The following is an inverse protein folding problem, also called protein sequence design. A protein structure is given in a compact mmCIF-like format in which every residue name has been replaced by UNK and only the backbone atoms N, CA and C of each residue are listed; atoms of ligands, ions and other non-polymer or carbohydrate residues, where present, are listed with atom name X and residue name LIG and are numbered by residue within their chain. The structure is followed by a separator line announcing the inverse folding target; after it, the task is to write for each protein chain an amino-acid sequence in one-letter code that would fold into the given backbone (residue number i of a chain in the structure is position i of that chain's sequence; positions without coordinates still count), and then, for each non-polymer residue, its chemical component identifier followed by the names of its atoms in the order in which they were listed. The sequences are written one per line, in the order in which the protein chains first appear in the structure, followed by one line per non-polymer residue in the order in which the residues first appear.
data_IF_047083572824
#
_entry.id   IF_047083572824
#
_cell.length_a   1.000
_cell.length_b   1.000
_cell.length_c   1.000
_cell.angle_alpha   90.00
_cell.angle_beta   90.00
_cell.angle_gamma   90.00
#
_symmetry.space_group_name_H-M   'P 1'
#
loop_
_entity.id
_entity.type
_entity.pdbx_description
1 polymer ?
#
# COMPACT_ATOMS: atom_id res chain seq x y z
N UNK A 1 -2.46 -4.88 -17.28
CA UNK A 1 -2.99 -4.75 -16.11
C UNK A 1 -2.80 -4.46 -15.11
N UNK A 2 -3.79 -2.97 -14.71
CA UNK A 2 -3.07 -2.37 -13.50
C UNK A 2 -3.49 -2.93 -11.97
N UNK A 3 -2.48 -3.13 -11.04
CA UNK A 3 -2.81 -3.45 -10.11
C UNK A 3 -3.47 -2.04 -8.84
N UNK A 4 -4.35 -2.66 -8.10
CA UNK A 4 -4.56 -1.70 -7.28
C UNK A 4 -4.64 -2.27 -5.59
N UNK A 5 -4.67 -1.64 -4.60
CA UNK A 5 -4.96 -1.37 -2.94
C UNK A 5 -5.43 -0.49 -2.72
N UNK A 6 -6.34 -0.73 -1.58
CA UNK A 6 -6.83 0.36 -0.95
C UNK A 6 -6.29 0.35 0.51
N UNK A 7 -5.94 1.52 1.26
CA UNK A 7 -5.56 1.86 2.08
C UNK A 7 -6.24 0.95 2.85
N UNK A 8 -7.18 0.97 3.53
CA UNK A 8 -7.95 0.56 4.56
C UNK A 8 -7.87 -0.93 4.73
N UNK A 9 -7.50 -1.42 3.42
CA UNK A 9 -7.36 -3.27 3.80
C UNK A 9 -5.90 -3.75 4.05
N UNK A 10 -4.90 -2.35 3.80
CA UNK A 10 -3.39 -2.73 4.09
C UNK A 10 -3.32 -1.94 5.60
N UNK A 11 -4.10 -1.61 6.50
CA UNK A 11 -4.06 -0.93 7.54
C UNK A 11 -4.71 0.15 8.46
N UNK A 12 -5.34 1.17 7.75
CA UNK A 12 -5.85 2.51 8.44
C UNK A 12 -7.26 2.25 7.62
N UNK A 13 -8.34 1.52 8.92
CA UNK A 13 -9.42 1.00 8.69
C UNK A 13 -10.47 2.76 8.53
N UNK A 14 -10.32 3.29 8.23
CA UNK A 14 -10.70 4.81 7.99
C UNK A 14 -10.79 5.36 6.85
N UNK A 15 -8.88 5.12 6.02
CA UNK A 15 -9.02 6.18 5.26
C UNK A 15 -9.20 5.32 3.80
N UNK A 16 -9.98 5.52 2.94
CA UNK A 16 -10.86 4.67 1.53
C UNK A 16 -9.69 5.27 -0.19
N UNK A 17 -8.45 5.61 0.51
CA UNK A 17 -7.70 5.88 -0.62
C UNK A 17 -7.44 4.42 -1.37
N UNK A 18 -7.48 4.53 -2.65
CA UNK A 18 -7.22 3.33 -3.49
C UNK A 18 -5.79 3.64 -4.18
N UNK A 19 -4.23 3.18 -3.68
CA UNK A 19 -3.59 3.61 -5.03
C UNK A 19 -3.90 2.38 -5.57
N UNK A 20 -3.03 2.77 -7.43
CA UNK A 20 -2.85 1.77 -8.39
C UNK A 20 -1.44 1.45 -8.86
N UNK A 21 -0.91 0.88 -9.39
CA UNK A 21 0.10 0.48 -10.07
C UNK A 21 0.13 0.04 -11.55
N UNK A 22 1.03 -0.09 -12.52
CA UNK A 22 1.21 -0.93 -13.66
C UNK A 22 1.94 -2.27 -13.19
N UNK A 23 2.74 -1.94 -12.16
CA UNK A 23 3.70 -3.23 -11.44
C UNK A 23 3.56 -3.25 -10.00
N UNK A 24 3.61 -4.23 -9.32
CA UNK A 24 3.96 -4.40 -7.86
C UNK A 24 4.73 -3.39 -7.21
N UNK A 25 5.40 -2.88 -7.98
CA UNK A 25 6.88 -1.84 -7.53
C UNK A 25 6.01 -0.74 -7.65
N UNK A 26 5.87 -0.26 -8.53
CA UNK A 26 4.44 0.99 -8.66
C UNK A 26 3.52 0.97 -7.73
N UNK A 27 2.51 0.20 -7.59
CA UNK A 27 1.83 -0.12 -6.49
C UNK A 27 2.14 -0.08 -5.07
N UNK A 28 3.48 -0.33 -5.04
CA UNK A 28 4.14 -0.12 -3.89
C UNK A 28 5.11 1.41 -3.48
N UNK A 29 5.57 2.05 -4.80
CA UNK A 29 5.42 2.96 -4.39
C UNK A 29 4.59 4.12 -4.17
N UNK A 30 3.68 4.26 -5.07
CA UNK A 30 2.57 4.60 -4.77
C UNK A 30 2.18 4.84 -3.49
N UNK A 31 1.46 3.58 -2.63
CA UNK A 31 1.27 3.13 -1.36
C UNK A 31 1.71 3.76 -0.42
N UNK A 32 3.49 3.62 -0.67
CA UNK A 32 4.51 4.52 0.32
C UNK A 32 4.24 5.82 0.67
N UNK A 33 4.05 6.48 -0.95
CA UNK A 33 4.07 8.09 -1.19
C UNK A 33 2.53 8.33 -0.55
N UNK A 34 1.66 7.61 -0.26
CA UNK A 34 0.15 7.79 0.28
C UNK A 34 0.44 7.85 1.72
N UNK A 35 1.13 6.37 2.03
CA UNK A 35 1.63 6.64 3.66
C UNK A 35 2.37 7.75 4.30
N UNK A 36 3.08 8.25 3.51
CA UNK A 36 3.67 9.60 4.15
C UNK A 36 3.16 10.66 3.94
N UNK A 37 2.19 11.17 3.09
CA UNK A 37 1.96 12.05 2.56
C UNK A 37 0.20 12.23 3.21
N UNK A 38 -0.63 11.20 3.41
CA UNK A 38 -2.20 11.17 4.49
C UNK A 38 -1.46 10.70 5.78
N UNK A 39 -0.90 9.82 5.95
CA UNK A 39 -0.77 9.08 7.37
C UNK A 39 0.39 10.01 7.91
N UNK A 40 1.75 10.64 7.64
CA UNK A 40 2.85 11.37 7.91
C UNK A 40 3.67 10.07 8.69
N UNK A 41 3.26 8.53 7.76
CA UNK A 41 4.71 7.62 7.92
C UNK A 41 5.82 8.14 7.61
N UNK A 42 6.97 7.59 8.36
CA UNK A 42 8.18 7.53 8.03
C UNK A 42 8.51 6.67 6.55
N UNK A 43 9.59 6.28 5.65
CA UNK A 43 10.00 5.37 5.14
C UNK A 43 10.35 4.19 5.79
N UNK A 44 10.69 3.95 7.54
CA UNK A 44 11.35 3.01 8.26
C UNK A 44 10.06 2.19 8.32
N UNK A 45 9.11 3.07 9.09
CA UNK A 45 7.66 2.96 9.75
C UNK A 45 6.93 2.27 8.54
N UNK A 46 6.83 2.70 7.11
CA UNK A 46 5.93 2.04 5.99
C UNK A 46 7.15 0.72 5.89
N UNK A 47 8.47 0.68 5.50
CA UNK A 47 9.01 -0.71 5.37
C UNK A 47 8.88 -1.72 6.08
N UNK A 48 8.93 -1.50 7.70
CA UNK A 48 8.33 -2.47 8.92
C UNK A 48 7.06 -3.00 8.56
N UNK A 49 5.78 -2.80 8.24
CA UNK A 49 5.22 -2.66 7.87
C UNK A 49 5.27 -3.71 6.81
N UNK A 50 5.22 -3.47 5.80
CA UNK A 50 5.11 -4.37 4.31
C UNK A 50 6.20 -5.25 4.72
N UNK A 51 7.44 -4.97 5.67
CA UNK A 51 8.35 -6.29 5.74
C UNK A 51 7.61 -6.90 6.60
N UNK A 52 7.07 -6.84 7.68
CA UNK A 52 6.45 -8.04 8.48
C UNK A 52 5.30 -8.74 8.18
N UNK A 53 4.83 -8.59 7.06
CA UNK A 53 3.97 -8.85 6.30
C UNK A 53 3.54 -9.31 4.90
N UNK A 54 4.71 -9.73 4.30
CA UNK A 54 4.73 -9.15 2.60
C UNK A 54 3.63 -10.07 1.97
N UNK A 55 3.41 -11.33 2.46
CA UNK A 55 2.75 -12.36 1.59
C UNK A 55 1.22 -11.79 1.72
N UNK A 56 1.05 -11.33 2.77
CA UNK A 56 -0.28 -10.89 3.46
C UNK A 56 -0.99 -9.16 2.93
N UNK A 57 0.34 -8.72 2.76
CA UNK A 57 0.04 -7.89 1.41
C UNK A 57 -0.09 -8.18 0.21
N UNK A 58 0.49 -8.94 -0.14
CA UNK A 58 0.35 -9.10 -1.76
C UNK A 58 -1.04 -9.65 -1.87
N UNK A 59 -1.35 -10.26 -0.61
CA UNK A 59 -3.43 -11.17 -0.66
C UNK A 59 -4.51 -9.76 -1.14
N UNK A 60 -3.51 -8.94 -0.84
CA UNK A 60 -4.69 -7.62 -0.71
C UNK A 60 -4.50 -7.05 -2.07
N UNK A 61 -3.55 -7.18 -2.96
CA UNK A 61 -3.57 -6.83 -4.02
C UNK A 61 -4.48 -6.96 -5.28
N UNK A 62 -5.28 -6.20 -5.98
CA UNK A 62 -6.73 -6.95 -6.37
C UNK A 62 -5.94 -6.51 -8.12
N UNK A 63 -6.34 -6.88 -9.37
CA UNK A 63 -6.59 -6.84 -10.67
C UNK A 63 -7.47 -6.06 -10.71
N UNK A 64 -7.27 -4.38 -11.05
CA UNK A 64 -8.36 -3.54 -11.53
C UNK A 64 -8.65 -3.80 -12.79
#
# INVERSE_FOLDING_TARGET
MTLSLNCKDAGDPVCTHTMYGETEQELLENAKRHGIEAHGYTEETFNERIGKDKENFRKLIKSA
#
